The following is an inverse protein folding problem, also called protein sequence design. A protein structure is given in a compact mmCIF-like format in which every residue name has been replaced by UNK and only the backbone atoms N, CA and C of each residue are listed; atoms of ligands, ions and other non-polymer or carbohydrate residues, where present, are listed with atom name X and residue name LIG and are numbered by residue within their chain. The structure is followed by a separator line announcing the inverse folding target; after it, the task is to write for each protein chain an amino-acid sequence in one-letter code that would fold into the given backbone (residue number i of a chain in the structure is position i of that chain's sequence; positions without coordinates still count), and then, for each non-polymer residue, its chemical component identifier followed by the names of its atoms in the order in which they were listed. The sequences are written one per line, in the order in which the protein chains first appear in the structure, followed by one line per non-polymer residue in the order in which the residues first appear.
data_IF_179145024269
#
_entry.id   IF_179145024269
#
_cell.length_a   1.000
_cell.length_b   1.000
_cell.length_c   1.000
_cell.angle_alpha   90.00
_cell.angle_beta   90.00
_cell.angle_gamma   90.00
#
_symmetry.space_group_name_H-M   'P 1'
#
loop_
_entity.id
_entity.type
_entity.pdbx_description
1 polymer ?
#
# COMPACT_ATOMS: atom_id res chain seq x y z
N UNK A 1 -6.04 21.33 -38.20
CA UNK A 1 -5.89 22.71 -37.57
C UNK A 1 -5.69 22.57 -36.10
N UNK A 2 -4.43 23.52 -36.12
CA UNK A 2 -3.61 23.59 -34.02
C UNK A 2 -5.15 24.02 -33.46
N UNK A 3 -5.57 22.99 -32.66
CA UNK A 3 -6.47 23.77 -31.69
C UNK A 3 -5.78 24.33 -30.38
N UNK A 4 -5.16 25.62 -30.84
CA UNK A 4 -4.52 26.18 -29.53
C UNK A 4 -5.20 26.28 -28.18
N UNK A 5 -4.75 26.03 -26.65
CA UNK A 5 -5.56 26.62 -25.87
C UNK A 5 -5.48 27.56 -25.59
N UNK A 6 -6.17 28.83 -26.34
CA UNK A 6 -5.77 29.96 -26.03
C UNK A 6 -6.79 30.87 -24.82
N UNK A 7 -7.70 29.91 -23.97
CA UNK A 7 -7.94 30.12 -22.67
C UNK A 7 -7.30 29.80 -21.77
N UNK A 8 -5.98 28.70 -21.74
CA UNK A 8 -5.40 28.01 -20.73
C UNK A 8 -4.00 28.97 -20.51
N UNK A 9 -4.23 29.35 -19.50
CA UNK A 9 -2.89 30.46 -19.11
C UNK A 9 -2.05 29.85 -18.52
N UNK A 10 -0.98 30.33 -18.27
CA UNK A 10 0.67 29.62 -17.44
C UNK A 10 0.06 29.41 -15.87
N UNK A 11 -0.83 30.19 -14.82
CA UNK A 11 -1.64 29.58 -14.02
C UNK A 11 -2.49 28.68 -13.81
N UNK A 12 -3.09 28.44 -14.97
CA UNK A 12 -3.91 27.55 -15.49
C UNK A 12 -2.57 25.78 -15.66
N UNK A 13 -2.03 25.99 -16.43
CA UNK A 13 -0.96 25.38 -16.72
C UNK A 13 0.01 24.50 -15.51
N UNK A 14 0.12 25.73 -14.09
CA UNK A 14 1.01 25.21 -13.17
C UNK A 14 -0.01 24.36 -12.17
N UNK A 15 -1.16 25.06 -12.44
CA UNK A 15 -1.89 24.46 -10.98
C UNK A 15 -2.51 23.12 -11.77
N UNK A 16 -2.74 22.72 -13.17
CA UNK A 16 -2.73 21.56 -13.95
C UNK A 16 -2.00 20.60 -13.44
N UNK A 17 -0.56 20.99 -13.59
CA UNK A 17 0.81 20.33 -12.88
C UNK A 17 0.54 19.69 -11.38
N UNK A 18 0.13 20.55 -10.70
CA UNK A 18 0.25 20.19 -9.22
C UNK A 18 -0.66 19.49 -9.29
N UNK A 19 -2.26 19.62 -9.39
CA UNK A 19 -3.31 18.90 -8.98
C UNK A 19 -3.10 17.72 -9.63
N UNK A 20 -2.47 17.31 -10.66
CA UNK A 20 -2.50 15.72 -11.23
C UNK A 20 -0.93 15.52 -10.41
N UNK A 21 0.30 16.27 -10.05
CA UNK A 21 0.71 15.49 -8.90
C UNK A 21 0.17 15.30 -7.50
N UNK A 22 -1.02 15.84 -7.20
CA UNK A 22 -1.45 15.60 -6.23
C UNK A 22 -2.39 14.52 -6.46
N UNK A 23 -3.50 14.05 -7.12
CA UNK A 23 -4.56 13.61 -7.04
C UNK A 23 -4.24 11.92 -8.08
N UNK A 24 -3.06 12.34 -9.17
CA UNK A 24 -2.71 11.70 -9.36
C UNK A 24 -3.53 11.58 -11.33
N UNK A 25 -2.68 11.12 -12.56
CA UNK A 25 -3.23 11.77 -13.88
C UNK A 25 -4.55 11.44 -14.21
N UNK A 26 -5.22 10.20 -13.40
CA UNK A 26 -6.19 9.59 -13.80
C UNK A 26 -7.51 10.30 -13.21
N UNK A 27 -7.12 11.28 -11.91
CA UNK A 27 -8.25 11.45 -11.13
C UNK A 27 -8.51 13.23 -11.75
N UNK A 28 -9.25 12.68 -12.88
CA UNK A 28 -9.49 13.98 -14.06
C UNK A 28 -11.04 14.44 -13.27
N UNK A 29 -11.32 14.41 -11.95
CA UNK A 29 -12.56 15.17 -11.19
C UNK A 29 -12.01 15.30 -10.46
N UNK A 30 -11.08 14.78 -9.87
CA UNK A 30 -10.58 15.96 -8.56
C UNK A 30 -9.78 17.09 -9.39
N UNK A 31 -8.88 16.88 -10.42
CA UNK A 31 -8.19 17.53 -10.79
C UNK A 31 -8.53 19.10 -11.01
N UNK A 32 -10.04 18.44 -11.98
CA UNK A 32 -10.42 19.83 -12.24
C UNK A 32 -11.39 20.49 -11.38
N UNK A 33 -11.85 19.61 -10.70
CA UNK A 33 -12.51 20.30 -9.04
C UNK A 33 -11.40 21.62 -8.48
N UNK A 34 -10.37 21.65 -8.73
CA UNK A 34 -8.96 22.08 -8.02
C UNK A 34 -8.64 23.27 -9.42
N UNK A 35 -8.95 23.02 -10.34
CA UNK A 35 -8.31 24.23 -11.30
C UNK A 35 -9.61 25.21 -11.63
N UNK A 36 -9.50 26.63 -10.93
CA UNK A 36 -10.64 27.79 -10.87
C UNK A 36 -11.10 27.83 -12.46
N UNK A 37 -12.32 28.12 -12.96
CA UNK A 37 -12.43 28.75 -14.03
C UNK A 37 -12.36 27.39 -15.26
N UNK A 38 -12.26 25.89 -14.88
CA UNK A 38 -11.91 25.52 -16.04
C UNK A 38 -13.50 24.27 -15.65
N UNK A 39 -13.94 23.50 -16.64
CA UNK A 39 -14.62 22.16 -16.63
C UNK A 39 -13.88 21.27 -16.50
N UNK A 40 -14.69 20.52 -16.14
CA UNK A 40 -14.05 19.00 -16.60
C UNK A 40 -13.88 18.60 -17.82
N UNK A 41 -14.83 18.94 -18.90
CA UNK A 41 -14.36 18.66 -20.30
C UNK A 41 -13.29 19.39 -20.79
N UNK A 42 -12.87 20.50 -20.41
CA UNK A 42 -12.38 21.35 -20.85
C UNK A 42 -10.73 20.85 -20.03
N UNK A 43 -10.80 20.43 -18.89
CA UNK A 43 -9.42 19.44 -18.18
C UNK A 43 -9.40 18.36 -18.90
N UNK A 44 -10.09 17.55 -19.49
CA UNK A 44 -9.71 16.22 -19.98
C UNK A 44 -9.48 16.30 -21.50
N UNK A 45 -9.72 17.46 -21.76
CA UNK A 45 -9.21 17.50 -23.78
C UNK A 45 -7.85 18.00 -23.21
N UNK A 46 -7.66 18.87 -21.95
CA UNK A 46 -6.15 19.44 -22.12
C UNK A 46 -4.87 18.70 -21.55
N UNK A 47 -5.97 17.60 -20.68
CA UNK A 47 -4.85 16.44 -19.89
C UNK A 47 -4.39 15.40 -21.32
N UNK A 48 -5.39 14.93 -21.94
CA UNK A 48 -5.07 14.07 -23.42
C UNK A 48 -4.39 14.84 -24.30
N UNK A 49 -4.15 15.92 -24.75
CA UNK A 49 -3.24 16.51 -25.63
C UNK A 49 -1.66 16.71 -24.92
N UNK A 50 -1.98 17.39 -23.47
CA UNK A 50 -0.68 17.29 -22.76
C UNK A 50 0.14 16.07 -22.94
N UNK A 51 -0.48 14.81 -22.65
CA UNK A 51 -0.13 13.71 -22.73
C UNK A 51 0.51 12.88 -23.75
N UNK A 52 0.10 13.55 -24.67
CA UNK A 52 0.46 13.32 -26.03
C UNK A 52 1.42 13.93 -26.47
N UNK A 53 1.94 15.23 -26.04
CA UNK A 53 2.44 15.93 -26.81
C UNK A 53 3.36 16.90 -25.39
N UNK A 54 3.64 16.75 -24.17
CA UNK A 54 4.67 16.87 -23.25
C UNK A 54 5.94 17.19 -23.64
N UNK A 55 6.57 16.31 -24.74
CA UNK A 55 7.84 16.59 -24.56
C UNK A 55 8.32 17.55 -25.73
N UNK A 56 7.27 18.66 -26.18
CA UNK A 56 6.91 19.79 -26.92
C UNK A 56 7.54 20.72 -26.10
N UNK A 57 7.34 20.75 -24.84
CA UNK A 57 7.62 21.55 -23.45
C UNK A 57 9.24 21.85 -23.57
N UNK A 58 9.74 22.93 -23.26
CA UNK A 58 11.22 23.16 -23.17
C UNK A 58 11.67 21.90 -21.55
N UNK A 59 11.07 22.03 -20.51
CA UNK A 59 11.36 22.06 -19.04
C UNK A 59 11.02 20.38 -18.96
N UNK A 60 9.89 19.70 -19.78
CA UNK A 60 9.06 18.93 -20.31
C UNK A 60 9.77 17.59 -18.61
N UNK A 61 11.19 17.24 -18.88
CA UNK A 61 11.23 16.34 -17.38
C UNK A 61 11.40 16.45 -16.12
N UNK A 62 11.14 17.87 -16.35
CA UNK A 62 11.09 18.38 -14.69
C UNK A 62 9.55 18.52 -14.34
N UNK A 63 8.94 18.67 -15.02
CA UNK A 63 7.41 18.54 -14.98
C UNK A 63 6.92 16.95 -14.87
N UNK A 64 7.46 16.07 -15.96
CA UNK A 64 7.21 14.82 -15.94
C UNK A 64 8.05 13.97 -14.10
N UNK A 65 9.20 14.44 -13.69
CA UNK A 65 9.48 14.19 -12.58
C UNK A 65 8.97 14.60 -11.70
N UNK A 66 8.17 16.21 -11.36
CA UNK A 66 7.25 16.46 -10.60
C UNK A 66 6.08 15.48 -10.37
N UNK A 67 5.37 15.47 -11.52
CA UNK A 67 4.16 14.86 -11.52
C UNK A 67 4.36 12.95 -10.73
N UNK A 68 5.78 12.48 -11.55
CA UNK A 68 5.74 11.03 -10.98
C UNK A 68 5.83 10.79 -9.35
N UNK A 69 6.79 12.21 -9.01
CA UNK A 69 6.89 12.09 -7.79
C UNK A 69 6.14 12.44 -6.79
N UNK A 70 4.70 12.96 -7.11
CA UNK A 70 3.35 13.32 -6.51
C UNK A 70 2.95 11.82 -6.53
N UNK A 71 2.63 11.25 -7.48
CA UNK A 71 2.29 9.87 -8.04
C UNK A 71 2.69 8.74 -6.96
N UNK A 72 4.01 8.87 -7.05
CA UNK A 72 4.47 7.79 -5.77
C UNK A 72 4.32 7.97 -4.34
N UNK A 73 4.55 9.77 -3.92
CA UNK A 73 3.60 9.92 -2.51
C UNK A 73 2.21 9.04 -2.49
N UNK A 74 1.36 9.90 -3.49
CA UNK A 74 0.02 9.42 -3.25
C UNK A 74 -0.13 7.62 -3.19
N UNK A 75 0.53 7.14 -4.16
CA UNK A 75 0.72 5.50 -3.93
C UNK A 75 1.25 5.06 -2.59
N UNK A 76 1.96 5.50 -2.22
CA UNK A 76 2.60 4.61 -0.58
C UNK A 76 1.57 5.13 0.60
N UNK A 77 1.24 6.79 0.42
CA UNK A 77 -0.01 6.72 1.14
C UNK A 77 -1.25 6.09 1.11
N UNK A 78 -1.45 5.39 -0.10
CA UNK A 78 -2.79 4.40 -0.45
C UNK A 78 -2.30 3.11 0.15
N UNK A 79 -1.15 2.60 0.26
CA UNK A 79 -0.19 1.51 0.75
C UNK A 79 -0.43 1.11 2.14
N UNK A 80 -0.13 2.61 2.83
CA UNK A 80 -0.15 2.89 3.97
C UNK A 80 -1.31 2.34 4.43
N UNK A 81 -2.53 3.41 3.99
CA UNK A 81 -4.14 3.35 4.11
C UNK A 81 -4.36 2.08 4.30
N UNK A 82 -4.27 1.23 3.13
CA UNK A 82 -4.74 -0.18 2.86
C UNK A 82 -3.87 -1.28 4.41
N UNK A 83 -3.05 -0.76 4.32
CA UNK A 83 -1.75 -1.72 5.22
C UNK A 83 -2.59 -1.72 6.81
N UNK A 84 -3.23 -0.09 7.14
CA UNK A 84 -3.82 0.02 8.37
C UNK A 84 -5.41 -0.75 8.08
N UNK A 85 -6.15 -0.24 7.14
CA UNK A 85 -7.66 -0.91 7.51
C UNK A 85 -7.05 -2.71 7.59
N UNK A 86 -6.40 -3.23 6.74
CA UNK A 86 -6.32 -5.13 6.98
C UNK A 86 -5.46 -5.27 8.53
N UNK A 87 -4.75 -4.51 8.47
CA UNK A 87 -4.45 -4.72 10.26
C UNK A 87 -5.38 -4.84 11.48
N UNK A 88 -6.34 -3.51 11.42
CA UNK A 88 -7.35 -3.22 11.85
C UNK A 88 -8.67 -4.28 11.48
N UNK A 89 -8.91 -4.54 10.69
CA UNK A 89 -10.40 -5.58 10.17
C UNK A 89 -9.81 -7.04 10.76
N UNK A 90 -8.78 -7.40 11.26
CA UNK A 90 -8.33 -8.66 11.72
C UNK A 90 -8.65 -8.78 13.14
N UNK A 91 -9.05 -7.69 13.61
CA UNK A 91 -9.38 -7.63 14.95
C UNK A 91 -10.93 -7.42 15.57
N UNK A 92 -11.90 -8.13 15.86
CA UNK A 92 -13.36 -7.41 16.33
C UNK A 92 -13.16 -6.61 17.52
N UNK A 93 -11.94 -6.30 18.16
CA UNK A 93 -12.28 -5.37 19.03
C UNK A 93 -10.82 -4.79 19.16
N UNK A 94 -10.90 -3.83 17.85
CA UNK A 94 -9.23 -3.28 17.90
C UNK A 94 -8.34 -2.50 19.16
N UNK A 95 -9.06 -1.82 19.51
CA UNK A 95 -9.13 -0.83 20.82
C UNK A 95 -8.15 -1.85 21.83
N UNK A 96 -8.57 -3.30 21.92
CA UNK A 96 -8.73 -3.75 23.39
C UNK A 96 -7.62 -4.97 22.77
N UNK A 97 -7.74 -5.33 21.65
CA UNK A 97 -7.19 -6.67 20.51
C UNK A 97 -5.62 -6.31 20.23
N UNK A 98 -6.30 -5.39 19.52
CA UNK A 98 -4.94 -4.84 18.27
C UNK A 98 -3.85 -5.05 18.78
N UNK A 99 -2.52 -6.18 18.33
CA UNK A 99 -1.10 -6.19 18.52
C UNK A 99 0.02 -5.62 17.90
N UNK A 100 0.69 -4.98 18.40
CA UNK A 100 1.47 -3.53 17.82
C UNK A 100 3.06 -4.56 17.79
N UNK A 101 3.84 -4.91 16.90
CA UNK A 101 4.87 -5.34 17.14
C UNK A 101 5.89 -3.93 17.33
N UNK A 102 6.32 -4.25 18.31
CA UNK A 102 7.26 -2.93 18.98
C UNK A 102 9.10 -3.40 18.72
N UNK A 103 9.74 -2.47 18.02
CA UNK A 103 11.00 -3.16 18.21
C UNK A 103 11.56 -2.88 19.46
N UNK A 104 12.83 -3.51 19.60
CA UNK A 104 13.23 -3.71 21.16
C UNK A 104 13.57 -2.35 21.53
N UNK A 105 13.62 -1.23 20.89
CA UNK A 105 13.95 0.29 21.76
C UNK A 105 12.58 1.06 21.60
N UNK A 106 11.58 0.17 22.43
CA UNK A 106 10.92 0.84 22.57
C UNK A 106 10.46 1.83 23.80
N UNK A 107 10.99 3.14 23.60
CA UNK A 107 11.12 4.78 24.38
C UNK A 107 9.79 4.46 25.35
N UNK A 108 9.97 5.23 26.69
CA UNK A 108 9.02 4.95 27.58
C UNK A 108 8.23 5.72 27.73
N UNK A 109 7.83 6.50 26.24
CA UNK A 109 6.75 7.23 26.61
C UNK A 109 5.37 6.98 26.20
N UNK A 110 5.12 5.93 25.24
CA UNK A 110 3.84 5.99 24.84
C UNK A 110 3.19 4.39 25.19
N UNK A 111 1.48 4.31 26.19
CA UNK A 111 1.49 3.09 26.31
C UNK A 111 1.22 2.49 25.11
N UNK A 112 0.70 1.22 25.17
CA UNK A 112 0.34 0.10 24.24
C UNK A 112 -1.45 0.11 23.68
N UNK A 113 -2.12 0.56 25.38
CA UNK A 113 -3.57 1.60 25.10
C UNK A 113 -3.54 2.86 24.17
N UNK A 114 -2.72 3.82 24.39
CA UNK A 114 -2.46 4.87 23.85
C UNK A 114 -2.16 4.77 22.05
N UNK A 115 -0.90 4.07 21.98
CA UNK A 115 -1.00 3.16 20.07
C UNK A 115 -1.89 2.54 19.89
N UNK A 116 -2.48 1.86 20.66
CA UNK A 116 -3.64 1.29 19.65
C UNK A 116 -4.82 2.07 19.17
N UNK A 117 -4.96 3.17 20.51
CA UNK A 117 -5.85 4.46 20.03
C UNK A 117 -5.62 5.44 18.75
N UNK A 118 -4.79 5.51 18.44
CA UNK A 118 -3.89 6.39 17.84
C UNK A 118 -4.33 6.02 16.13
N UNK A 119 -3.43 4.35 16.22
CA UNK A 119 -3.56 3.47 15.18
C UNK A 119 -5.05 3.17 14.33
N UNK A 120 -5.71 3.53 15.35
CA UNK A 120 -7.60 2.94 15.23
C UNK A 120 -8.10 4.30 14.55
N UNK A 121 -8.09 5.10 15.23
CA UNK A 121 -8.16 6.47 14.82
C UNK A 121 -7.59 6.99 13.41
N UNK A 122 -6.10 6.96 13.16
CA UNK A 122 -5.65 7.17 12.03
C UNK A 122 -5.87 6.28 11.01
N UNK A 123 -6.40 4.96 10.99
CA UNK A 123 -7.00 4.01 10.40
C UNK A 123 -8.65 4.80 10.00
N UNK A 124 -8.98 4.92 10.67
CA UNK A 124 -11.17 5.33 10.57
C UNK A 124 -10.42 7.21 10.41
N UNK A 125 -10.18 8.05 10.24
CA UNK A 125 -10.08 9.05 9.87
C UNK A 125 -9.27 9.12 8.23
N UNK A 126 -8.22 8.20 7.91
CA UNK A 126 -7.28 8.18 6.52
C UNK A 126 -6.01 8.68 7.37
N UNK A 127 -4.72 8.20 6.61
CA UNK A 127 -3.51 8.68 6.74
C UNK A 127 -3.37 9.51 5.38
N UNK A 128 -2.62 10.35 5.52
CA UNK A 128 -2.61 11.25 4.26
C UNK A 128 -3.28 12.22 4.32
N UNK A 129 -4.96 12.41 4.68
CA UNK A 129 -5.35 13.43 4.75
C UNK A 129 -5.46 14.57 5.75
N UNK A 130 -6.23 15.57 5.10
CA UNK A 130 -6.48 17.03 5.59
C UNK A 130 -6.82 16.99 7.25
N UNK A 131 -5.81 17.42 7.95
CA UNK A 131 -6.17 17.79 9.48
C UNK A 131 -6.53 16.44 10.16
N UNK A 132 -5.41 15.21 10.00
CA UNK A 132 -5.93 13.89 10.42
C UNK A 132 -5.60 13.88 12.24
N UNK A 133 -4.40 14.56 12.12
CA UNK A 133 -3.68 14.29 13.05
C UNK A 133 -4.63 15.43 14.39
N UNK A 134 -5.01 16.30 13.82
CA UNK A 134 -6.47 17.07 15.16
C UNK A 134 -7.05 16.35 15.09
N UNK A 135 -8.01 15.93 14.21
CA UNK A 135 -9.49 15.35 14.21
C UNK A 135 -8.63 13.69 15.44
N UNK A 136 -7.57 13.32 15.15
CA UNK A 136 -7.23 12.26 16.49
C UNK A 136 -6.56 13.02 17.80
N UNK A 137 -6.41 14.03 17.96
CA UNK A 137 -6.10 14.75 19.15
C UNK A 137 -7.42 15.58 19.72
N UNK A 138 -8.36 15.72 18.94
CA UNK A 138 -9.64 15.92 19.48
C UNK A 138 -10.75 14.98 20.19
N UNK A 139 -10.20 13.54 19.28
CA UNK A 139 -10.87 12.26 19.60
C UNK A 139 -9.98 11.60 20.94
N UNK A 140 -8.79 11.84 21.12
CA UNK A 140 -8.05 11.68 23.05
C UNK A 140 -8.58 12.32 23.94
N UNK A 141 -8.70 13.81 23.48
CA UNK A 141 -9.22 14.65 24.73
C UNK A 141 -11.01 14.30 25.11
N UNK A 142 -11.66 13.37 24.31
CA UNK A 142 -12.81 13.06 24.27
C UNK A 142 -13.29 11.59 24.81
N UNK A 143 -12.33 10.98 24.91
CA UNK A 143 -12.08 9.53 24.89
C UNK A 143 -11.94 9.66 26.30
N UNK A 144 -13.09 8.58 26.88
CA UNK A 144 -13.05 8.19 28.63
C UNK A 144 -12.01 7.97 29.56
N UNK A 145 -11.45 6.16 28.59
CA UNK A 145 -10.63 5.80 29.28
C UNK A 145 -8.88 7.06 29.29
N UNK A 146 -9.13 8.06 28.66
CA UNK A 146 -7.87 8.83 28.69
C UNK A 146 -8.32 10.17 29.77
N UNK A 147 -8.86 10.05 30.31
CA UNK A 147 -10.09 11.34 31.11
C UNK A 147 -8.65 12.18 32.22
N UNK A 148 -7.75 10.85 32.92
CA UNK A 148 -6.88 11.00 33.78
C UNK A 148 -5.31 10.84 32.99
N UNK A 149 -5.49 10.82 32.05
CA UNK A 149 -3.95 10.39 30.86
C UNK A 149 -3.26 11.78 30.53
N UNK A 150 -2.64 12.40 31.15
CA UNK A 150 -2.84 13.95 31.21
C UNK A 150 -1.46 13.58 30.17
N UNK A 151 -0.42 12.47 30.16
CA UNK A 151 0.94 12.62 29.30
C UNK A 151 0.32 12.55 27.63
N UNK A 152 -1.00 11.62 27.16
CA UNK A 152 -1.30 11.63 25.64
C UNK A 152 -2.56 12.81 25.40
N UNK A 153 -3.26 13.40 26.80
CA UNK A 153 -3.88 14.74 26.43
C UNK A 153 -3.08 15.73 25.96
N UNK A 154 -1.91 16.00 26.53
CA UNK A 154 -0.61 16.78 26.28
C UNK A 154 -0.16 16.85 25.14
N UNK A 155 -0.30 16.01 24.33
CA UNK A 155 0.28 15.45 22.73
C UNK A 155 -0.15 16.66 21.84
N UNK A 156 0.84 17.46 21.06
CA UNK A 156 0.42 18.15 19.96
C UNK A 156 0.23 17.29 18.26
N UNK A 157 -0.91 18.05 17.72
CA UNK A 157 -0.47 17.03 16.56
C UNK A 157 0.91 16.87 15.90
N UNK A 158 1.48 17.62 15.76
CA UNK A 158 3.00 17.04 15.32
C UNK A 158 3.18 16.36 15.43
N UNK A 159 3.72 16.05 17.31
CA UNK A 159 3.56 15.19 18.30
C UNK A 159 2.89 13.78 17.95
N UNK A 160 1.92 13.89 17.53
CA UNK A 160 1.20 12.50 17.11
C UNK A 160 1.14 12.11 16.08
N UNK A 161 1.81 12.93 15.07
CA UNK A 161 2.25 12.77 13.69
C UNK A 161 3.37 11.60 13.93
N UNK A 162 4.64 12.54 14.58
CA UNK A 162 5.90 11.63 14.58
C UNK A 162 5.57 10.16 14.96
N UNK A 163 4.72 9.96 15.76
CA UNK A 163 4.45 8.27 17.02
C UNK A 163 3.37 8.05 15.59
N UNK A 164 2.72 8.26 15.30
CA UNK A 164 1.84 7.82 13.48
C UNK A 164 2.93 6.74 13.03
N UNK A 165 4.31 8.14 12.20
CA UNK A 165 4.83 7.62 11.37
C UNK A 165 6.08 6.31 12.02
N UNK A 166 5.91 6.47 13.34
CA UNK A 166 7.17 5.24 14.23
C UNK A 166 5.87 3.95 14.19
N UNK A 167 4.75 4.35 14.53
CA UNK A 167 4.13 2.87 14.32
C UNK A 167 3.99 2.20 13.59
N UNK A 168 3.22 3.07 12.15
CA UNK A 168 3.21 2.54 10.84
C UNK A 168 4.91 1.75 10.32
N UNK A 169 5.61 1.99 10.63
CA UNK A 169 7.03 1.56 10.59
C UNK A 169 7.16 0.32 10.88
N UNK A 170 6.87 -0.05 12.20
CA UNK A 170 6.52 -1.23 12.84
C UNK A 170 5.57 -1.87 12.33
N UNK A 171 4.63 -1.59 11.27
CA UNK A 171 3.23 -2.27 10.71
C UNK A 171 4.05 -2.83 9.28
N UNK A 172 4.77 -2.02 8.36
CA UNK A 172 5.38 -2.11 7.80
C UNK A 172 6.74 -3.35 8.18
N UNK A 173 7.06 -3.45 8.78
CA UNK A 173 8.36 -3.98 9.03
C UNK A 173 7.87 -5.40 9.61
N UNK A 174 6.39 -5.65 10.27
CA UNK A 174 5.77 -7.03 10.22
C UNK A 174 5.22 -7.11 9.02
N UNK A 175 5.03 -6.40 8.06
CA UNK A 175 4.03 -7.36 6.96
C UNK A 175 5.24 -7.42 6.07
N UNK A 176 6.28 -7.21 5.98
CA UNK A 176 7.68 -7.53 5.04
C UNK A 176 8.05 -8.86 5.84
N UNK A 177 8.48 -9.26 7.18
CA UNK A 177 8.31 -10.22 7.78
C UNK A 177 7.69 -11.23 7.10
N UNK A 178 5.67 -11.26 7.30
CA UNK A 178 4.99 -11.82 6.87
C UNK A 178 5.49 -12.41 5.69
N UNK A 179 5.26 -11.34 4.42
CA UNK A 179 5.66 -11.44 3.09
C UNK A 179 6.93 -12.56 2.50
N UNK A 180 8.30 -12.05 3.43
CA UNK A 180 9.24 -12.82 3.28
C UNK A 180 8.87 -14.90 3.85
N UNK A 181 8.16 -14.82 4.95
CA UNK A 181 8.14 -16.32 5.84
C UNK A 181 6.50 -16.66 4.38
N UNK A 182 5.75 -16.06 3.41
CA UNK A 182 5.08 -16.97 2.95
C UNK A 182 5.73 -17.26 2.01
N UNK A 183 6.51 -15.94 1.17
CA UNK A 183 7.26 -16.72 0.35
C UNK A 183 8.43 -17.80 0.31
N UNK A 184 9.08 -18.14 1.33
CA UNK A 184 9.82 -19.43 1.57
C UNK A 184 8.85 -20.87 1.69
N UNK A 185 7.54 -20.66 2.54
CA UNK A 185 6.65 -21.29 2.54
C UNK A 185 5.99 -21.95 1.29
N UNK A 186 5.80 -20.81 0.43
CA UNK A 186 5.48 -20.86 -0.89
C UNK A 186 6.88 -22.07 -1.79
N UNK A 187 7.81 -21.27 -1.91
CA UNK A 187 9.11 -22.52 -2.46
C UNK A 187 9.05 -24.00 -1.61
N UNK A 188 9.34 -24.35 -0.51
CA UNK A 188 9.22 -24.98 0.60
C UNK A 188 7.87 -25.96 -0.09
N UNK A 189 6.99 -25.67 -0.44
CA UNK A 189 5.98 -26.43 -0.95
C UNK A 189 6.05 -26.85 -1.85
N UNK A 190 6.76 -26.13 -3.16
CA UNK A 190 7.42 -25.97 -4.63
C UNK A 190 8.10 -27.61 -4.18
N UNK A 191 8.77 -26.83 -3.77
CA UNK A 191 10.47 -28.12 -3.50
C UNK A 191 9.48 -29.94 -3.29
N UNK A 192 8.87 -29.17 -1.86
CA UNK A 192 7.82 -30.71 -1.77
C UNK A 192 7.40 -31.37 -3.12
N UNK A 193 6.61 -30.64 -3.52
CA UNK A 193 5.74 -31.33 -4.80
C UNK A 193 6.51 -31.56 -5.30
N UNK A 194 7.53 -31.46 -6.36
CA UNK A 194 8.74 -32.04 -7.21
C UNK A 194 8.92 -32.93 -7.01
N UNK A 195 9.69 -33.77 -5.50
CA UNK A 195 10.25 -34.39 -4.96
C UNK A 195 9.26 -35.23 -4.87
N UNK A 196 8.00 -35.15 -4.98
CA UNK A 196 6.84 -36.28 -4.86
C UNK A 196 6.51 -36.62 -6.20
N UNK A 197 6.46 -35.76 -7.12
CA UNK A 197 6.33 -36.23 -8.57
C UNK A 197 7.39 -37.21 -9.43
N UNK A 198 8.66 -36.63 -9.06
CA UNK A 198 9.84 -37.75 -9.15
C UNK A 198 9.66 -38.98 -8.67
N UNK A 199 9.61 -39.33 -7.47
CA UNK A 199 9.44 -40.34 -6.85
C UNK A 199 8.10 -40.68 -7.15
N UNK A 200 6.95 -40.61 -7.64
CA UNK A 200 5.82 -41.20 -8.28
C UNK A 200 6.16 -41.26 -9.55
N UNK A 201 6.98 -40.89 -10.40
CA UNK A 201 8.01 -41.57 -11.86
C UNK A 201 8.54 -42.37 -11.74
N UNK A 202 9.30 -42.38 -10.85
CA UNK A 202 10.42 -43.58 -10.28
C UNK A 202 9.61 -45.22 -10.38
N UNK A 203 8.96 -44.71 -9.49
CA UNK A 203 7.78 -46.13 -8.74
C UNK A 203 7.01 -46.79 -10.20
N UNK A 204 6.86 -46.01 -10.81
CA UNK A 204 6.10 -45.94 -12.23
C UNK A 204 7.00 -46.91 -13.11
N UNK A 205 8.50 -46.40 -13.31
CA UNK A 205 9.04 -46.52 -14.36
C UNK A 205 9.81 -48.37 -13.59
N UNK A 206 9.78 -48.41 -11.78
CA UNK A 206 9.75 -49.86 -11.88
C UNK A 206 8.99 -50.33 -11.75
N UNK A 207 7.51 -50.11 -11.56
CA UNK A 207 6.86 -51.25 -12.14
C UNK A 207 6.71 -52.17 -13.57
N UNK A 208 6.87 -51.02 -14.65
CA UNK A 208 6.80 -51.14 -15.61
C UNK A 208 7.65 -52.43 -15.83
N UNK A 209 9.28 -52.44 -15.36
CA UNK A 209 9.98 -53.19 -15.35
C UNK A 209 9.58 -54.32 -15.15
N UNK A 210 8.76 -54.75 -13.91
CA UNK A 210 8.56 -55.90 -13.67
C UNK A 210 7.50 -56.97 -14.68
N UNK A 211 6.73 -56.08 -15.23
CA UNK A 211 5.49 -56.45 -15.42
C UNK A 211 6.13 -56.58 -17.27
N UNK A 212 7.06 -56.61 -17.35
CA UNK A 212 7.61 -56.81 -18.89
C UNK A 212 9.09 -58.10 -18.63
N UNK A 213 8.69 -58.57 -17.22
CA UNK A 213 10.00 -59.66 -16.93
C UNK A 213 9.85 -60.84 -17.07
N UNK A 214 8.06 -61.13 -17.66
CA UNK A 214 7.84 -62.47 -17.19
C UNK A 214 6.71 -62.92 -18.87
N UNK A 215 7.84 -62.80 -19.30
CA UNK A 215 7.33 -63.81 -20.94
C UNK A 215 8.62 -64.10 -21.56
N UNK A 216 8.45 -65.57 -20.58
CA UNK A 216 9.50 -66.82 -21.87
C UNK A 216 8.90 -67.62 -21.63
N UNK A 217 8.77 -68.47 -23.00
CA UNK A 217 7.85 -69.79 -22.68
C UNK A 217 8.72 -70.87 -22.85
N UNK A 218 8.79 -71.52 -21.84
CA UNK A 218 9.43 -72.80 -21.44
C UNK A 218 9.56 -73.85 -22.67
N UNK A 219 10.10 -73.67 -23.62
CA UNK A 219 10.61 -74.66 -24.38
C UNK A 219 10.87 -76.19 -24.31
N UNK A 220 9.86 -77.30 -24.44
CA UNK A 220 9.54 -78.55 -23.93
C UNK A 220 10.81 -79.00 -24.73
N UNK A 221 11.76 -79.92 -24.53
CA UNK A 221 12.76 -80.21 -25.27
C UNK A 221 12.30 -81.69 -25.18
N UNK A 222 12.40 -82.66 -26.16
CA UNK A 222 12.17 -84.12 -26.43
C UNK A 222 13.36 -84.86 -26.48
#
# INVERSE_FOLDING_TARGET
MFQAFVEWNKRDFNNFITATAKYGRDALIDIAAEIEGKSYKEVQEYARVFWERYQELSNYEEIIAKIERGETKLQQTQEIQQLLQEKISKYRTPLSQLEIPYNLNKGKSFTEEEDRFILVALAKYGYGTEEVYDKIRNDIEKFPPFRFNWFIKSRTSSELSRRCTTLISYLQKEQSEIEEKEEEERKEAELKRKAANNNNNNNKKRQVEITNGNSTPKRSRR
#
